data_IF_668599442566
#
_entry.id   IF_668599442566
#
_cell.length_a   1.000
_cell.length_b   1.000
_cell.length_c   1.000
_cell.angle_alpha   90.00
_cell.angle_beta   90.00
_cell.angle_gamma   90.00
#
_symmetry.space_group_name_H-M   'P 1'
#
loop_
_entity.id
_entity.type
_entity.pdbx_description
1 polymer ?
#
# COMPACT_ATOMS: atom_id res chain seq x y z
N UNK A 1 -6.29 -3.29 10.17
CA UNK A 1 -6.20 -1.93 9.59
C UNK A 1 -5.01 -2.25 9.80
N UNK A 2 -3.69 -1.43 9.41
CA UNK A 2 -2.49 -1.56 9.21
C UNK A 2 -1.91 0.30 9.13
N UNK A 3 -1.14 0.54 9.57
CA UNK A 3 -0.45 2.28 9.74
C UNK A 3 0.57 1.76 9.51
N UNK A 4 1.63 2.57 8.77
CA UNK A 4 3.05 2.53 8.10
C UNK A 4 3.41 3.87 7.73
N UNK A 5 4.55 4.62 8.91
CA UNK A 5 5.24 6.18 9.22
C UNK A 5 6.29 5.79 7.95
N UNK A 6 6.63 6.36 6.90
CA UNK A 6 7.87 6.84 6.07
C UNK A 6 7.98 7.95 6.83
N UNK A 7 9.43 8.16 6.85
CA UNK A 7 9.98 8.89 7.33
C UNK A 7 10.85 10.53 6.51
N UNK A 8 9.69 10.43 5.33
CA UNK A 8 10.06 11.60 4.56
C UNK A 8 8.81 12.20 3.94
N UNK A 9 8.56 13.54 3.74
CA UNK A 9 6.75 13.56 3.18
C UNK A 9 6.74 13.55 1.48
N UNK A 10 6.09 13.92 1.01
CA UNK A 10 6.06 13.82 -0.51
C UNK A 10 5.55 12.30 -1.05
N UNK A 11 5.61 11.72 -0.57
CA UNK A 11 5.68 10.20 -1.01
C UNK A 11 4.21 10.07 -1.92
N UNK A 12 4.50 10.27 -3.59
CA UNK A 12 3.50 9.83 -4.49
C UNK A 12 2.54 8.52 -4.72
N UNK A 13 1.59 8.54 -5.18
CA UNK A 13 0.39 7.60 -5.73
C UNK A 13 1.42 6.85 -6.52
N UNK A 14 2.26 7.20 -7.89
CA UNK A 14 3.27 6.94 -8.70
C UNK A 14 4.04 6.08 -7.74
N UNK A 15 4.97 6.59 -6.92
CA UNK A 15 5.68 5.91 -6.28
C UNK A 15 5.21 4.91 -5.69
N UNK A 16 4.54 5.31 -4.65
CA UNK A 16 3.81 3.72 -3.82
C UNK A 16 3.60 2.39 -4.85
N UNK A 17 2.65 3.38 -6.09
CA UNK A 17 2.20 2.39 -6.91
C UNK A 17 3.75 1.10 -7.56
N UNK A 18 4.37 1.91 -7.81
CA UNK A 18 5.90 1.31 -8.43
C UNK A 18 6.40 0.36 -7.85
N UNK A 19 5.98 0.84 -6.31
CA UNK A 19 7.08 -0.17 -5.21
C UNK A 19 6.33 -1.21 -5.12
N UNK A 20 5.01 -1.11 -4.55
CA UNK A 20 4.10 -2.34 -4.74
C UNK A 20 4.21 -2.99 -5.80
N UNK A 21 4.34 -2.88 -7.15
CA UNK A 21 3.86 -3.42 -8.32
C UNK A 21 5.71 -4.14 -8.18
N UNK A 22 6.71 -4.28 -8.03
CA UNK A 22 7.77 -4.56 -7.88
C UNK A 22 7.87 -5.48 -6.41
N UNK A 23 7.13 -5.10 -5.56
CA UNK A 23 7.19 -5.86 -4.50
C UNK A 23 6.43 -7.06 -4.10
N UNK A 24 5.23 -7.05 -4.80
CA UNK A 24 4.10 -7.85 -4.80
C UNK A 24 4.11 -9.09 -6.17
N UNK A 25 5.29 -8.44 -6.62
CA UNK A 25 4.91 -9.47 -8.36
C UNK A 25 3.94 -9.28 -8.81
N UNK A 26 4.01 -10.36 -10.59
CA UNK A 26 2.63 -10.39 -11.31
C UNK A 26 1.65 -10.63 -10.68
N UNK A 27 1.49 -11.45 -10.18
CA UNK A 27 0.17 -11.70 -9.55
C UNK A 27 -0.83 -10.75 -8.95
N UNK A 28 -0.72 -9.73 -8.97
CA UNK A 28 -1.25 -8.26 -8.19
C UNK A 28 -1.64 -7.03 -9.43
N UNK A 29 -2.42 -6.59 -9.43
CA UNK A 29 -2.56 -5.31 -10.30
C UNK A 29 -2.17 -4.28 -9.07
N UNK A 30 -1.55 -3.30 -9.57
CA UNK A 30 -1.67 -2.11 -8.35
C UNK A 30 -1.77 -0.97 -9.40
N UNK A 31 -2.95 -0.08 -9.11
CA UNK A 31 -2.72 1.44 -9.71
C UNK A 31 -3.76 2.51 -8.58
N UNK A 32 -3.22 3.43 -8.95
CA UNK A 32 -3.35 4.83 -8.39
C UNK A 32 -4.55 5.56 -8.68
N UNK A 33 -5.52 5.73 -7.47
CA UNK A 33 -6.73 5.82 -7.75
C UNK A 33 -6.96 7.54 -7.93
N UNK A 34 -6.41 8.36 -7.87
CA UNK A 34 -6.48 9.43 -8.03
C UNK A 34 -6.99 10.37 -6.90
N UNK A 35 -7.19 9.71 -5.43
CA UNK A 35 -7.57 10.39 -4.91
C UNK A 35 -6.69 10.60 -3.17
N UNK A 36 -5.52 10.03 -3.67
CA UNK A 36 -4.59 9.74 -2.34
C UNK A 36 -4.53 8.46 -1.94
N UNK A 37 -4.77 7.84 -2.93
CA UNK A 37 -4.82 6.40 -2.57
C UNK A 37 -4.04 5.01 -4.03
N UNK A 38 -3.65 4.13 -3.30
CA UNK A 38 -2.96 3.45 -4.64
C UNK A 38 -4.06 2.00 -3.93
N UNK A 39 -4.96 1.02 -4.85
CA UNK A 39 -5.89 0.36 -5.06
C UNK A 39 -4.67 -1.27 -5.53
N UNK A 40 -4.52 -2.29 -4.68
CA UNK A 40 -3.71 -3.37 -4.79
C UNK A 40 -4.99 -4.17 -5.19
N UNK A 41 -5.60 -5.31 -5.85
CA UNK A 41 -6.40 -6.24 -6.47
C UNK A 41 -5.23 -7.40 -6.69
N UNK A 42 -5.54 -8.50 -6.20
CA UNK A 42 -4.95 -10.11 -6.40
C UNK A 42 -6.31 -10.45 -7.53
N UNK A 43 -7.73 -10.36 -7.26
CA UNK A 43 -8.42 -10.70 -7.68
C UNK A 43 -9.83 -10.32 -7.93
N UNK A 44 -10.56 -10.32 -8.19
CA UNK A 44 -11.85 -9.24 -8.09
C UNK A 44 -12.74 -9.19 -6.74
N UNK A 45 -12.46 -10.76 -5.93
CA UNK A 45 -12.69 -10.97 -4.38
C UNK A 45 -11.51 -10.53 -3.46
N UNK A 46 -9.94 -9.81 -3.70
CA UNK A 46 -9.38 -9.83 -3.15
C UNK A 46 -8.46 -8.91 -3.59
N UNK A 47 -8.69 -7.58 -2.68
CA UNK A 47 -8.19 -6.61 -2.58
C UNK A 47 -7.71 -5.80 -1.57
N UNK A 48 -6.51 -5.01 -1.55
CA UNK A 48 -6.68 -3.54 -0.47
C UNK A 48 -6.29 -2.27 -0.82
N UNK A 49 -6.69 -1.57 0.01
CA UNK A 49 -6.36 0.07 -0.67
C UNK A 49 -5.56 0.71 0.91
N UNK A 50 -4.61 1.53 -0.10
CA UNK A 50 -3.43 1.86 0.80
C UNK A 50 -3.62 3.61 0.36
N UNK A 51 -3.72 4.36 1.67
CA UNK A 51 -4.35 5.32 1.56
C UNK A 51 -3.08 6.08 1.86
N UNK A 52 -2.61 7.50 1.29
CA UNK A 52 -1.26 8.46 1.75
C UNK A 52 -2.19 9.31 2.26
N UNK A 53 -0.90 9.70 3.59
CA UNK A 53 -1.44 10.92 3.99
C UNK A 53 -0.44 11.91 4.10
N UNK A 54 0.40 12.83 4.42
CA UNK A 54 1.02 13.44 5.20
C UNK A 54 0.93 14.43 6.19
N UNK A 55 1.78 13.75 7.03
CA UNK A 55 2.16 14.56 8.32
C UNK A 55 3.44 15.12 8.36
N UNK A 56 3.20 16.08 9.84
CA UNK A 56 4.50 16.82 9.95
C UNK A 56 6.07 15.97 9.77
N UNK A 57 6.65 16.30 9.10
CA UNK A 57 7.91 15.50 8.24
C UNK A 57 7.88 13.80 8.21
N UNK A 58 6.81 13.54 8.04
CA UNK A 58 6.19 12.04 7.11
C UNK A 58 5.69 11.97 6.39
N UNK A 59 5.32 10.75 5.86
CA UNK A 59 4.20 9.86 4.94
C UNK A 59 3.41 9.23 5.96
N UNK A 60 2.42 8.99 5.64
CA UNK A 60 1.62 7.76 6.67
C UNK A 60 0.75 6.90 5.57
N UNK A 61 1.07 5.85 5.61
CA UNK A 61 0.22 4.73 4.74
C UNK A 61 -0.74 3.63 5.55
N UNK A 62 -1.87 4.00 5.33
CA UNK A 62 -2.93 3.39 6.00
C UNK A 62 -3.38 1.82 5.28
N UNK A 63 -3.03 1.04 5.17
CA UNK A 63 -3.67 -0.40 4.74
C UNK A 63 -5.26 -0.68 5.55
N UNK A 64 -5.89 -0.61 4.06
CA UNK A 64 -7.42 -1.19 4.71
C UNK A 64 -7.32 -2.09 3.43
N UNK A 65 -8.61 -3.23 4.29
CA UNK A 65 -8.65 -4.28 3.14
C UNK A 65 -10.17 -4.86 2.53
N UNK A 66 -10.08 -4.77 1.10
CA UNK A 66 -11.15 -4.66 0.07
C UNK A 66 -11.62 -5.96 -0.27
N UNK A 67 -12.86 -5.98 -1.04
CA UNK A 67 -13.29 -7.58 -1.45
C UNK A 67 -13.87 -8.11 -0.31
N UNK A 68 -14.29 -9.18 -0.31
CA UNK A 68 -14.62 -10.42 0.49
C UNK A 68 -14.36 -10.65 1.92
N UNK A 69 -14.84 -9.95 2.94
CA UNK A 69 -13.98 -10.66 4.43
C UNK A 69 -12.87 -11.47 4.31
N UNK A 70 -13.53 -12.61 3.63
CA UNK A 70 -12.55 -13.93 3.66
C UNK A 70 -11.07 -13.79 3.59
N UNK A 71 -10.96 -12.65 2.23
CA UNK A 71 -9.52 -12.43 0.97
C UNK A 71 -9.11 -11.25 1.50
N UNK A 72 -9.75 -10.21 2.14
CA UNK A 72 -8.94 -9.21 2.29
C UNK A 72 -8.23 -9.45 3.17
N UNK A 73 -8.03 -10.17 4.46
CA UNK A 73 -6.52 -10.50 5.48
C UNK A 73 -5.62 -10.55 5.06
N UNK A 74 -5.96 -11.25 4.31
CA UNK A 74 -4.49 -12.15 3.18
C UNK A 74 -3.75 -10.83 2.23
N UNK A 75 -4.59 -10.32 1.76
CA UNK A 75 -4.18 -9.12 0.98
C UNK A 75 -3.65 -8.32 1.27
N UNK A 76 -4.67 -7.85 2.48
CA UNK A 76 -4.10 -6.78 3.57
C UNK A 76 -2.52 -7.17 3.93
N UNK A 77 -2.17 -8.06 5.01
CA UNK A 77 -1.00 -8.47 5.22
C UNK A 77 -0.04 -8.67 4.43
N UNK A 78 -0.41 -8.99 3.20
CA UNK A 78 1.11 -8.86 2.05
C UNK A 78 1.13 -7.54 1.55
N UNK A 79 -0.10 -6.94 1.56
CA UNK A 79 0.56 -5.44 1.61
C UNK A 79 1.62 -4.42 2.36
N UNK A 80 0.86 -4.90 3.88
CA UNK A 80 1.31 -4.28 4.28
C UNK A 80 2.84 -4.76 4.58
N UNK A 81 3.61 -6.49 4.52
CA UNK A 81 4.74 -6.43 5.12
C UNK A 81 5.27 -6.26 3.72
N UNK A 82 4.93 -6.11 2.55
CA UNK A 82 6.17 -5.76 1.23
C UNK A 82 6.12 -4.04 1.76
N UNK A 83 5.04 -3.35 2.26
CA UNK A 83 5.64 -1.59 2.50
C UNK A 83 6.86 -1.76 3.54
N UNK A 84 6.49 -2.79 4.39
CA UNK A 84 7.56 -2.86 5.98
C UNK A 84 9.08 -3.29 5.63
N UNK A 85 8.81 -4.29 4.34
CA UNK A 85 10.38 -4.28 3.88
C UNK A 85 10.66 -3.52 2.74
N UNK A 86 10.05 -2.85 2.44
CA UNK A 86 10.50 -1.94 1.25
C UNK A 86 11.74 -1.10 1.81
N UNK A 87 12.96 -1.16 1.22
CA UNK A 87 14.02 -0.26 1.55
C UNK A 87 13.92 1.30 1.10
N UNK A 88 13.23 1.68 0.42
CA UNK A 88 12.34 2.77 -0.01
C UNK A 88 11.39 3.44 1.17
N UNK A 89 10.91 2.63 1.78
CA UNK A 89 10.01 3.51 3.38
C UNK A 89 10.58 3.23 4.47
N UNK A 90 11.86 2.71 4.80
CA UNK A 90 12.40 2.03 5.65
C UNK A 90 12.79 3.24 6.84
N UNK A 91 12.81 3.50 7.83
CA UNK A 91 13.25 4.03 8.55
C UNK A 91 14.97 4.15 8.60
N UNK A 92 15.77 5.00 8.19
CA UNK A 92 17.55 4.78 8.28
C UNK A 92 18.15 5.29 9.58
#
# INVERSE_FOLDING_TARGET
MARIRVPRKGVTQAELADVLSRRLGGGYQVEPDGDGRVVVRRSPLAAAVVRIRDVPGATVFRVHGGGLPLYRIGTTRRVTDALRRSPEFRSV
#
